data_IF_359086472396
#
_entry.id   IF_359086472396
#
_cell.length_a   1.000
_cell.length_b   1.000
_cell.length_c   1.000
_cell.angle_alpha   90.00
_cell.angle_beta   90.00
_cell.angle_gamma   90.00
#
_symmetry.space_group_name_H-M   'P 1'
#
loop_
_entity.id
_entity.type
_entity.pdbx_description
1 polymer ?
#
# COMPACT_ATOMS: atom_id res chain seq x y z
N UNK A 1 87.21 -14.92 -37.60
CA UNK A 1 85.32 -14.82 -37.28
C UNK A 1 84.50 -14.97 -37.80
N UNK A 2 83.97 -14.30 -38.60
CA UNK A 2 83.17 -15.02 -39.49
C UNK A 2 83.18 -16.35 -40.52
N UNK A 3 84.15 -16.42 -40.80
CA UNK A 3 84.60 -18.20 -40.96
C UNK A 3 84.70 -19.15 -40.38
N UNK A 4 84.78 -18.74 -38.91
CA UNK A 4 84.74 -19.78 -37.95
C UNK A 4 83.37 -19.79 -37.62
N UNK A 5 82.54 -18.79 -37.11
CA UNK A 5 81.07 -19.09 -36.76
C UNK A 5 80.60 -19.95 -38.35
N UNK A 6 80.73 -19.79 -39.30
CA UNK A 6 80.12 -20.72 -40.38
C UNK A 6 80.96 -21.94 -40.47
N UNK A 7 82.07 -22.25 -40.08
CA UNK A 7 82.48 -23.68 -39.74
C UNK A 7 82.18 -24.44 -38.40
N UNK A 8 81.91 -23.70 -37.77
CA UNK A 8 81.50 -24.24 -36.34
C UNK A 8 79.75 -24.94 -36.35
N UNK A 9 78.56 -23.99 -37.35
CA UNK A 9 77.64 -23.99 -37.82
C UNK A 9 77.20 -25.32 -38.61
N UNK A 10 78.55 -25.76 -39.45
CA UNK A 10 78.20 -26.77 -40.28
C UNK A 10 79.01 -27.76 -39.64
N UNK A 11 79.25 -27.90 -38.00
CA UNK A 11 79.79 -28.76 -37.35
C UNK A 11 78.14 -29.87 -36.29
N UNK A 12 77.90 -28.48 -36.24
CA UNK A 12 76.37 -29.32 -35.61
C UNK A 12 75.36 -30.25 -36.61
N UNK A 13 74.85 -31.58 -36.34
CA UNK A 13 73.78 -32.40 -37.00
C UNK A 13 72.79 -31.51 -37.23
N UNK A 14 72.29 -32.47 -38.65
CA UNK A 14 71.13 -31.83 -39.04
C UNK A 14 69.58 -32.07 -38.08
N UNK A 15 69.61 -32.83 -37.39
CA UNK A 15 68.48 -33.59 -36.28
C UNK A 15 68.57 -31.99 -35.21
N UNK A 16 69.54 -31.31 -34.81
CA UNK A 16 69.40 -30.42 -33.77
C UNK A 16 68.91 -29.33 -34.82
N UNK A 17 69.17 -28.56 -35.96
CA UNK A 17 68.51 -28.15 -36.43
C UNK A 17 67.16 -28.38 -36.74
N UNK A 18 66.66 -28.80 -36.96
CA UNK A 18 65.31 -29.51 -37.46
C UNK A 18 64.68 -29.83 -35.96
N UNK A 19 65.44 -30.28 -34.66
CA UNK A 19 64.96 -29.91 -33.31
C UNK A 19 64.21 -28.20 -32.50
N UNK A 20 65.63 -27.48 -33.24
CA UNK A 20 65.55 -26.23 -33.15
C UNK A 20 63.79 -25.77 -33.48
N UNK A 21 64.00 -25.82 -35.32
CA UNK A 21 62.76 -25.04 -35.93
C UNK A 21 61.83 -26.16 -35.25
N UNK A 22 61.25 -27.09 -35.51
CA UNK A 22 60.44 -27.65 -34.67
C UNK A 22 59.80 -27.00 -33.50
N UNK A 23 60.55 -26.79 -32.59
CA UNK A 23 60.69 -26.25 -31.03
C UNK A 23 59.65 -24.88 -31.00
N UNK A 24 60.29 -24.15 -32.01
CA UNK A 24 59.94 -22.81 -32.38
C UNK A 24 58.73 -22.37 -33.11
N UNK A 25 58.31 -23.34 -33.49
CA UNK A 25 57.15 -23.30 -34.47
C UNK A 25 55.82 -24.26 -33.75
N UNK A 26 56.10 -25.17 -32.65
CA UNK A 26 55.80 -25.03 -31.65
C UNK A 26 55.31 -24.08 -30.45
N UNK A 27 56.41 -23.71 -30.19
CA UNK A 27 56.22 -22.82 -29.52
C UNK A 27 54.98 -21.04 -29.99
N UNK A 28 55.31 -20.64 -31.04
CA UNK A 28 54.90 -19.85 -31.74
C UNK A 28 53.40 -20.10 -32.08
N UNK A 29 53.15 -21.77 -32.33
CA UNK A 29 51.75 -22.06 -32.47
C UNK A 29 51.05 -21.98 -31.14
N UNK A 30 51.47 -22.50 -29.80
CA UNK A 30 50.99 -22.31 -28.82
C UNK A 30 50.88 -20.62 -28.49
N UNK A 31 51.78 -19.65 -28.86
CA UNK A 31 51.32 -18.37 -28.46
C UNK A 31 50.36 -18.19 -29.11
N UNK A 32 50.49 -18.18 -30.37
CA UNK A 32 49.52 -17.67 -31.14
C UNK A 32 47.81 -18.27 -30.79
N UNK A 33 48.20 -19.63 -30.04
CA UNK A 33 46.59 -20.31 -29.91
C UNK A 33 46.17 -19.68 -28.50
N UNK A 34 46.98 -19.34 -27.73
CA UNK A 34 46.97 -18.79 -26.04
C UNK A 34 46.59 -17.62 -26.44
N UNK A 35 47.00 -16.38 -26.99
CA UNK A 35 46.46 -15.35 -27.61
C UNK A 35 45.24 -15.40 -28.04
N UNK A 36 44.76 -16.51 -28.66
CA UNK A 36 43.15 -16.19 -29.60
C UNK A 36 42.63 -16.90 -28.51
N UNK A 37 42.46 -17.76 -27.58
CA UNK A 37 41.99 -18.12 -26.34
C UNK A 37 41.59 -16.96 -25.36
N UNK A 38 42.81 -16.38 -25.23
CA UNK A 38 42.70 -15.16 -23.91
C UNK A 38 41.57 -14.38 -24.83
N UNK A 39 42.15 -13.81 -25.84
CA UNK A 39 41.02 -13.10 -26.42
C UNK A 39 39.49 -13.39 -27.12
N UNK A 40 38.81 -14.96 -26.72
CA UNK A 40 37.55 -15.30 -26.58
C UNK A 40 37.12 -15.06 -25.44
N UNK A 41 38.36 -15.61 -24.61
CA UNK A 41 37.29 -15.89 -22.49
C UNK A 41 37.53 -14.44 -22.57
N UNK A 42 38.54 -13.36 -22.85
CA UNK A 42 37.84 -11.49 -22.37
C UNK A 42 36.41 -10.93 -22.91
N UNK A 43 36.45 -11.46 -24.26
CA UNK A 43 35.13 -11.33 -25.18
C UNK A 43 33.57 -11.90 -24.27
N UNK A 44 33.82 -13.19 -23.79
CA UNK A 44 33.02 -13.95 -23.16
C UNK A 44 32.70 -13.67 -21.66
N UNK A 45 33.97 -13.16 -21.05
CA UNK A 45 33.77 -12.56 -19.26
C UNK A 45 32.75 -11.43 -19.56
N UNK A 46 33.25 -10.25 -20.49
CA UNK A 46 32.36 -9.18 -20.60
C UNK A 46 31.22 -9.26 -21.23
N UNK A 47 30.61 -10.17 -22.38
CA UNK A 47 29.57 -11.08 -22.31
C UNK A 47 28.34 -10.91 -21.09
N UNK A 48 29.43 -12.17 -20.39
CA UNK A 48 28.89 -12.67 -19.44
C UNK A 48 28.52 -11.54 -18.10
N UNK A 49 29.31 -10.50 -17.88
CA UNK A 49 29.30 -9.41 -17.17
C UNK A 49 28.16 -8.60 -17.06
N UNK A 50 27.91 -8.60 -18.85
CA UNK A 50 26.95 -7.62 -19.18
C UNK A 50 25.23 -8.45 -19.01
N UNK A 51 25.27 -9.80 -19.65
CA UNK A 51 24.11 -10.43 -19.02
C UNK A 51 24.02 -10.24 -17.48
N UNK A 52 25.07 -10.88 -16.96
CA UNK A 52 24.69 -10.71 -15.45
C UNK A 52 24.51 -9.37 -14.21
N UNK A 53 24.76 -8.18 -15.49
CA UNK A 53 24.13 -7.00 -14.99
C UNK A 53 22.43 -6.68 -15.33
N UNK A 54 22.34 -6.97 -16.53
CA UNK A 54 20.97 -7.16 -16.68
C UNK A 54 19.97 -7.76 -16.18
N UNK A 55 20.40 -9.11 -16.08
CA UNK A 55 19.68 -9.74 -15.24
C UNK A 55 19.52 -9.45 -13.36
N UNK A 56 20.63 -8.88 -12.54
CA UNK A 56 20.52 -8.29 -11.51
C UNK A 56 19.01 -7.08 -11.66
N UNK A 57 19.14 -6.33 -12.66
CA UNK A 57 18.20 -5.35 -12.83
C UNK A 57 16.91 -5.53 -13.19
N UNK A 58 16.86 -6.92 -13.92
CA UNK A 58 15.55 -7.76 -14.07
C UNK A 58 15.14 -8.46 -12.46
N UNK A 59 16.06 -8.91 -12.06
CA UNK A 59 15.22 -9.37 -10.92
C UNK A 59 15.07 -8.22 -9.85
N UNK A 60 15.85 -7.14 -9.53
CA UNK A 60 15.19 -6.49 -8.86
C UNK A 60 14.04 -5.66 -9.23
N UNK A 61 13.90 -5.40 -10.75
CA UNK A 61 12.59 -5.26 -11.02
C UNK A 61 11.45 -5.72 -10.30
N UNK A 62 11.65 -6.91 -11.11
CA UNK A 62 10.39 -8.07 -10.69
C UNK A 62 10.02 -7.89 -9.03
N UNK A 63 10.90 -7.99 -8.37
CA UNK A 63 10.68 -7.89 -6.93
C UNK A 63 10.26 -6.52 -6.51
N UNK A 64 10.63 -5.52 -6.90
CA UNK A 64 10.19 -4.06 -6.95
C UNK A 64 8.63 -3.98 -7.41
N UNK A 65 8.24 -3.92 -8.31
CA UNK A 65 7.28 -4.48 -8.98
C UNK A 65 6.06 -5.01 -8.19
N UNK A 66 6.28 -6.45 -7.82
CA UNK A 66 5.37 -6.82 -7.42
C UNK A 66 5.11 -6.52 -6.15
N UNK A 67 6.30 -5.88 -5.32
CA UNK A 67 5.74 -5.20 -4.00
C UNK A 67 5.14 -4.01 -4.43
N UNK A 68 5.34 -3.56 -5.28
CA UNK A 68 4.55 -1.95 -5.66
C UNK A 68 2.95 -2.61 -5.88
N UNK A 69 2.97 -3.25 -6.79
CA UNK A 69 1.32 -4.10 -6.92
C UNK A 69 0.93 -4.01 -5.33
N UNK A 70 0.86 -4.87 -4.51
CA UNK A 70 0.63 -5.10 -3.31
C UNK A 70 0.17 -3.93 -2.57
N UNK A 71 1.55 -3.21 -2.68
CA UNK A 71 1.07 -1.90 -1.38
C UNK A 71 0.38 -1.08 -2.34
N UNK A 72 0.05 -0.81 -3.30
CA UNK A 72 -0.92 -0.22 -4.02
C UNK A 72 -2.05 -0.50 -3.61
N UNK A 73 -2.76 -2.00 -3.40
CA UNK A 73 -3.90 -2.63 -3.15
C UNK A 73 -3.74 -2.18 -1.83
N UNK A 74 -2.92 -2.68 -0.91
CA UNK A 74 -3.48 -2.54 0.59
C UNK A 74 -3.35 -0.85 1.10
N UNK A 75 -3.00 -0.28 0.10
CA UNK A 75 -3.67 1.40 0.11
C UNK A 75 -5.09 1.62 -0.16
N UNK A 76 -5.38 0.96 -1.64
CA UNK A 76 -6.70 0.87 -1.77
C UNK A 76 -7.35 0.58 -0.66
N UNK A 77 -6.83 -0.67 0.42
CA UNK A 77 -7.96 -1.27 1.27
C UNK A 77 -7.80 -0.61 2.45
N UNK A 78 -6.69 0.33 2.92
CA UNK A 78 -6.73 1.46 4.11
C UNK A 78 -7.42 3.06 3.36
N UNK A 79 -7.70 2.94 2.46
CA UNK A 79 -8.54 4.15 1.88
C UNK A 79 -9.91 3.96 2.43
N UNK A 80 -10.53 2.65 2.13
CA UNK A 80 -11.46 2.02 2.31
C UNK A 80 -11.92 1.82 3.58
N UNK A 81 -11.10 1.48 4.74
CA UNK A 81 -10.94 1.30 6.37
C UNK A 81 -11.25 2.74 6.92
N UNK A 82 -10.31 3.88 6.10
CA UNK A 82 -10.35 4.89 7.07
C UNK A 82 -11.40 5.67 7.87
N UNK A 83 -12.56 5.65 7.02
CA UNK A 83 -13.51 5.98 7.73
C UNK A 83 -14.60 5.03 8.83
N UNK A 84 -13.56 4.13 9.18
CA UNK A 84 -13.97 2.72 10.26
C UNK A 84 -13.06 2.91 11.42
N UNK A 85 -11.62 3.40 11.30
CA UNK A 85 -10.63 3.17 12.00
C UNK A 85 -10.82 4.55 13.30
N UNK A 86 -10.14 3.82 14.90
CA UNK A 86 -10.15 4.65 15.41
C UNK A 86 -9.08 5.76 15.40
N UNK A 87 -9.25 7.32 15.33
CA UNK A 87 -9.18 8.37 15.03
C UNK A 87 -7.46 8.69 16.18
N UNK A 88 -8.07 8.26 17.11
CA UNK A 88 -6.68 8.01 18.14
C UNK A 88 -5.44 7.70 17.85
N UNK A 89 -5.70 6.75 17.29
CA UNK A 89 -4.18 5.32 16.50
C UNK A 89 -4.28 6.29 15.24
N UNK A 90 -4.70 6.55 14.50
CA UNK A 90 -4.90 6.91 13.05
C UNK A 90 -3.44 7.56 12.58
N UNK A 91 -2.01 7.45 12.48
CA UNK A 91 -0.76 7.24 11.83
C UNK A 91 -1.17 7.83 10.40
N UNK A 92 -1.79 8.99 9.92
CA UNK A 92 -1.75 9.33 8.70
C UNK A 92 -0.67 9.22 7.83
N UNK A 93 0.64 9.85 8.22
CA UNK A 93 1.69 9.58 7.63
C UNK A 93 2.04 8.32 7.67
N UNK A 94 1.98 6.89 8.30
CA UNK A 94 2.50 5.89 8.14
C UNK A 94 2.01 5.27 6.94
N UNK A 95 0.91 5.67 6.59
CA UNK A 95 -0.09 5.10 5.31
C UNK A 95 0.82 5.72 4.02
N UNK A 96 0.88 7.55 4.25
CA UNK A 96 1.51 7.75 2.82
C UNK A 96 2.88 7.73 3.29
N UNK A 97 3.42 7.42 3.73
CA UNK A 97 4.76 6.45 3.94
C UNK A 97 5.22 5.54 3.14
N UNK A 98 4.25 4.42 3.10
CA UNK A 98 3.90 2.76 2.43
C UNK A 98 4.15 3.20 1.31
N UNK A 99 2.91 3.83 0.91
CA UNK A 99 2.57 3.97 -0.78
C UNK A 99 3.75 5.09 -1.73
N UNK A 100 4.22 6.50 -0.80
CA UNK A 100 5.17 7.19 -1.31
C UNK A 100 6.50 6.29 -1.08
N UNK A 101 6.75 5.34 0.06
CA UNK A 101 8.23 4.40 0.17
C UNK A 101 8.28 3.89 -1.15
N UNK A 102 6.97 3.13 -1.56
CA UNK A 102 7.09 2.05 -2.77
C UNK A 102 7.18 2.84 -3.76
N UNK A 103 6.25 4.08 -4.22
CA UNK A 103 6.77 4.67 -5.58
C UNK A 103 7.72 4.79 -5.62
N UNK A 104 8.33 5.56 -4.47
CA UNK A 104 10.06 5.64 -4.69
C UNK A 104 10.80 4.76 -5.14
N UNK A 105 11.02 3.36 -5.00
CA UNK A 105 11.48 2.67 -5.15
C UNK A 105 10.84 2.28 -6.90
N UNK A 106 9.87 2.12 -7.26
CA UNK A 106 9.55 2.05 -8.28
C UNK A 106 10.25 2.68 -9.23
N UNK A 107 10.17 3.98 -8.80
CA UNK A 107 11.17 5.19 -9.61
C UNK A 107 12.09 4.86 -10.07
N UNK A 108 12.79 4.45 -9.17
CA UNK A 108 14.34 4.05 -8.90
C UNK A 108 15.34 3.41 -10.16
N UNK A 109 14.33 2.07 -10.30
CA UNK A 109 14.57 0.76 -10.57
C UNK A 109 13.86 0.74 -11.84
N UNK A 110 12.60 1.29 -12.43
CA UNK A 110 11.86 1.30 -13.90
C UNK A 110 12.13 2.24 -14.53
N UNK A 111 11.56 1.72 -16.07
CA UNK A 111 11.83 2.85 -17.22
C UNK A 111 11.41 4.03 -17.24
N UNK A 112 11.76 5.03 -17.68
CA UNK A 112 11.29 6.49 -17.62
C UNK A 112 9.80 6.77 -17.31
N UNK A 113 9.29 6.40 -18.72
CA UNK A 113 7.86 6.06 -18.92
C UNK A 113 7.24 5.66 -17.92
N UNK A 114 7.44 4.27 -16.99
CA UNK A 114 6.90 3.75 -16.07
C UNK A 114 6.86 4.77 -14.34
N UNK A 115 8.18 4.85 -14.70
CA UNK A 115 8.50 6.23 -13.29
C UNK A 115 7.78 7.47 -13.31
N UNK A 116 7.51 7.85 -14.44
CA UNK A 116 6.63 8.90 -14.70
C UNK A 116 4.99 8.55 -13.83
N UNK A 117 4.30 7.28 -14.57
CA UNK A 117 2.91 7.04 -14.29
C UNK A 117 3.23 6.64 -12.81
N UNK A 118 3.86 6.38 -12.38
CA UNK A 118 3.92 5.97 -11.28
C UNK A 118 3.94 7.21 -10.15
N UNK A 119 4.93 8.26 -10.30
CA UNK A 119 4.49 9.66 -9.70
C UNK A 119 3.05 10.13 -9.99
N UNK A 120 2.81 10.18 -10.77
CA UNK A 120 1.39 10.52 -11.00
C UNK A 120 0.47 9.98 -10.01
N UNK A 121 0.77 8.61 -10.28
CA UNK A 121 -0.04 7.86 -8.81
C UNK A 121 -0.28 8.15 -7.38
N UNK A 122 1.46 8.18 -7.44
CA UNK A 122 1.87 8.62 -5.70
C UNK A 122 0.69 10.07 -5.59
N UNK A 123 1.29 10.63 -6.44
CA UNK A 123 0.87 11.86 -6.19
C UNK A 123 -0.73 12.44 -6.21
N UNK A 124 -1.56 11.35 -6.67
CA UNK A 124 -2.86 11.43 -7.08
C UNK A 124 -3.48 10.61 -5.59
N UNK A 125 -2.55 9.54 -4.76
CA UNK A 125 -3.11 9.12 -3.74
C UNK A 125 -2.55 10.20 -2.79
N UNK A 126 -1.46 11.03 -2.84
CA UNK A 126 -1.39 12.32 -1.70
C UNK A 126 -2.69 13.12 -1.92
N UNK A 127 -3.09 13.44 -2.93
CA UNK A 127 -4.40 14.43 -2.90
C UNK A 127 -5.31 13.88 -2.50
N UNK A 128 -5.97 12.47 -2.68
CA UNK A 128 -7.08 11.70 -2.32
C UNK A 128 -7.18 11.89 -0.36
N UNK A 129 -5.73 10.93 -0.34
CA UNK A 129 -5.47 11.72 1.15
C UNK A 129 -5.99 12.65 2.23
N UNK A 130 -5.63 13.57 1.52
CA UNK A 130 -5.42 14.89 2.33
C UNK A 130 -7.11 15.22 1.51
N UNK A 131 -7.93 15.21 0.69
CA UNK A 131 -9.10 16.13 0.42
C UNK A 131 -10.34 14.85 1.19
N UNK A 132 -9.90 13.50 2.05
CA UNK A 132 -10.71 13.07 2.79
C UNK A 132 -10.39 13.36 4.49
N UNK A 133 -9.24 13.94 4.54
CA UNK A 133 -9.32 14.06 5.91
C UNK A 133 -10.24 15.21 6.62
N UNK A 134 -11.31 15.95 6.28
CA UNK A 134 -12.39 16.95 6.85
C UNK A 134 -13.44 16.04 7.16
N UNK A 135 -13.50 15.20 6.06
CA UNK A 135 -14.55 14.13 6.45
C UNK A 135 -14.57 13.24 7.73
N UNK A 136 -13.37 12.69 7.14
CA UNK A 136 -12.58 11.85 8.71
C UNK A 136 -13.12 12.67 10.02
N UNK A 137 -12.55 13.97 10.38
CA UNK A 137 -12.82 14.62 11.11
C UNK A 137 -14.50 14.48 11.87
N UNK A 138 -15.27 14.89 10.48
CA UNK A 138 -16.78 14.86 10.80
C UNK A 138 -16.83 13.56 11.21
N UNK A 139 -16.63 12.44 11.26
CA UNK A 139 -16.56 11.09 11.52
C UNK A 139 -16.17 11.08 12.80
N UNK A 140 -15.22 11.23 12.77
CA UNK A 140 -14.45 11.52 14.19
C UNK A 140 -15.18 12.07 15.50
N UNK A 141 -15.93 13.54 15.14
CA UNK A 141 -16.66 14.05 16.43
C UNK A 141 -18.02 13.51 16.41
N UNK A 142 -18.51 13.06 15.66
CA UNK A 142 -19.90 12.13 16.13
C UNK A 142 -19.56 10.98 16.91
N UNK A 143 -18.64 10.37 16.06
CA UNK A 143 -18.07 8.97 17.16
C UNK A 143 -17.63 9.55 18.74
N UNK A 144 -16.96 10.58 18.71
CA UNK A 144 -16.76 11.03 19.77
C UNK A 144 -18.34 11.33 20.88
N UNK A 145 -18.74 12.18 20.00
CA UNK A 145 -20.16 12.89 20.82
C UNK A 145 -20.87 11.11 21.01
N UNK A 146 -20.78 10.24 20.86
CA UNK A 146 -21.42 8.79 21.01
C UNK A 146 -21.08 8.47 22.33
N UNK A 147 -19.70 8.32 21.85
CA UNK A 147 -18.86 7.88 23.42
C UNK A 147 -19.27 8.64 24.96
N UNK A 148 -19.30 10.25 24.58
CA UNK A 148 -19.29 10.85 25.40
C UNK A 148 -20.99 10.77 26.12
N UNK A 149 -21.92 10.95 25.02
CA UNK A 149 -23.14 11.07 25.49
C UNK A 149 -23.87 9.11 25.87
N UNK A 150 -22.89 8.23 25.68
CA UNK A 150 -23.31 7.15 26.05
C UNK A 150 -22.58 6.62 27.52
N UNK A 151 -21.41 7.16 27.65
CA UNK A 151 -21.08 7.30 29.15
C UNK A 151 -21.65 7.89 30.06
N UNK A 152 -22.32 9.36 29.87
CA UNK A 152 -22.69 10.06 30.36
C UNK A 152 -24.26 9.33 30.80
N UNK A 153 -25.12 8.71 29.85
CA UNK A 153 -26.62 7.45 30.00
C UNK A 153 -26.31 6.69 31.25
N UNK A 154 -25.09 5.84 30.50
CA UNK A 154 -24.89 5.23 31.62
C UNK A 154 -24.54 5.34 33.19
N UNK A 155 -23.62 6.34 33.56
CA UNK A 155 -23.79 6.86 35.01
C UNK A 155 -24.64 7.61 35.14
N UNK A 156 -25.82 7.95 34.38
CA UNK A 156 -27.20 8.36 34.70
C UNK A 156 -27.88 7.26 34.96
N UNK A 157 -28.03 6.15 34.46
CA UNK A 157 -29.11 5.19 34.48
C UNK A 157 -28.61 4.82 35.70
N UNK A 158 -27.06 4.35 36.51
CA UNK A 158 -26.41 3.99 37.53
C UNK A 158 -27.10 4.84 38.99
N UNK A 159 -27.17 5.83 38.47
CA UNK A 159 -28.06 6.49 39.79
C UNK A 159 -29.55 6.69 39.52
N UNK A 160 -30.06 6.86 38.60
CA UNK A 160 -31.77 5.80 38.68
C UNK A 160 -32.07 4.80 39.70
N UNK A 161 -30.97 3.87 39.29
CA UNK A 161 -31.04 2.41 40.01
C UNK A 161 -30.80 2.17 41.61
N UNK A 162 -29.67 3.70 41.77
CA UNK A 162 -29.56 3.79 43.51
C UNK A 162 -30.68 4.61 43.78
N UNK A 163 -30.90 5.18 43.50
CA UNK A 163 -32.46 6.25 43.94
C UNK A 163 -33.71 5.11 44.30
N UNK A 164 -34.09 4.41 43.07
CA UNK A 164 -34.57 3.57 43.29
C UNK A 164 -34.57 2.70 43.98
N UNK A 165 -33.64 1.88 44.45
CA UNK A 165 -33.34 1.11 45.36
C UNK A 165 -33.57 1.70 46.66
N UNK A 166 -33.18 2.85 46.83
CA UNK A 166 -33.47 3.59 48.62
C UNK A 166 -34.63 4.37 48.63
N UNK A 167 -35.48 4.31 47.51
CA UNK A 167 -36.66 4.34 47.70
C UNK A 167 -37.57 3.11 47.70
N UNK A 168 -37.21 1.91 47.69
CA UNK A 168 -37.93 0.31 47.79
C UNK A 168 -37.49 0.08 49.32
N UNK A 169 -36.14 0.53 49.33
CA UNK A 169 -35.65 0.22 50.63
C UNK A 169 -36.63 0.97 52.12
N UNK A 170 -37.13 2.39 51.48
CA UNK A 170 -37.48 3.21 52.47
C UNK A 170 -39.20 2.37 52.61
N UNK A 171 -39.82 2.06 51.76
CA UNK A 171 -40.86 1.40 51.99
C UNK A 171 -41.29 0.22 52.34
N UNK A 172 -39.79 -0.79 52.10
CA UNK A 172 -39.74 -1.72 53.02
C UNK A 172 -39.72 -1.73 54.36
N UNK A 173 -39.03 -1.04 54.79
CA UNK A 173 -38.43 -0.24 56.07
C UNK A 173 -40.03 -0.02 56.84
N UNK A 174 -41.04 0.30 56.34
CA UNK A 174 -42.15 0.91 56.54
C UNK A 174 -42.01 2.28 57.51
N UNK A 175 -40.40 3.04 57.03
CA UNK A 175 -40.93 4.24 57.18
C UNK A 175 -41.42 5.36 56.21
N UNK A 176 -42.56 5.83 56.94
CA UNK A 176 -43.58 6.96 56.48
C UNK A 176 -42.54 8.52 56.52
N UNK A 177 -41.54 8.63 55.75
CA UNK A 177 -41.18 9.76 55.61
C UNK A 177 -41.33 10.37 54.19
N UNK A 178 -42.06 11.27 54.46
CA UNK A 178 -42.88 11.82 53.10
C UNK A 178 -41.68 12.84 52.90
N UNK A 179 -40.90 13.70 53.21
CA UNK A 179 -40.27 14.47 53.11
C UNK A 179 -39.34 14.14 52.34
N UNK A 180 -38.33 13.14 52.88
CA UNK A 180 -37.06 11.99 52.33
C UNK A 180 -37.50 11.51 51.33
N UNK A 181 -38.43 10.85 50.89
CA UNK A 181 -39.41 10.37 49.77
C UNK A 181 -39.77 11.01 48.39
N UNK A 182 -39.86 12.74 49.18
CA UNK A 182 -39.69 13.32 47.88
C UNK A 182 -38.67 13.73 47.60
N UNK A 183 -37.48 14.13 48.21
CA UNK A 183 -36.39 14.22 47.80
C UNK A 183 -35.70 13.14 46.78
N UNK A 184 -36.54 12.15 47.24
CA UNK A 184 -35.66 11.14 46.10
C UNK A 184 -36.66 10.78 44.86
N UNK A 185 -37.63 11.65 44.79
CA UNK A 185 -38.65 11.39 43.81
C UNK A 185 -37.91 12.56 43.16
N UNK A 186 -37.48 13.80 43.03
CA UNK A 186 -37.42 14.96 42.80
C UNK A 186 -35.37 14.69 42.27
N UNK A 187 -34.88 13.53 42.75
CA UNK A 187 -33.64 13.02 42.17
C UNK A 187 -34.00 12.05 41.38
N UNK A 188 -34.65 11.23 41.35
CA UNK A 188 -35.05 10.08 40.54
C UNK A 188 -35.98 10.84 39.30
N UNK A 189 -36.54 12.02 39.19
CA UNK A 189 -36.85 12.86 37.86
C UNK A 189 -35.95 13.28 37.27
N UNK A 190 -35.34 14.01 37.90
CA UNK A 190 -34.09 14.44 37.67
C UNK A 190 -33.07 13.73 36.54
N UNK A 191 -32.40 12.73 37.26
CA UNK A 191 -31.38 11.36 36.67
C UNK A 191 -32.47 10.93 35.73
N UNK A 192 -33.71 10.33 35.72
CA UNK A 192 -34.20 9.88 34.54
C UNK A 192 -34.30 10.83 33.25
N UNK A 193 -34.40 12.41 33.75
CA UNK A 193 -34.83 13.13 32.83
C UNK A 193 -33.31 13.36 31.87
N UNK A 194 -32.14 13.17 33.06
CA UNK A 194 -30.69 13.42 32.30
C UNK A 194 -30.79 12.09 31.30
N UNK A 195 -30.79 10.69 31.76
CA UNK A 195 -30.95 9.57 31.08
C UNK A 195 -31.90 9.65 29.66
N UNK A 196 -32.49 10.26 29.82
CA UNK A 196 -33.50 10.52 28.46
C UNK A 196 -32.74 11.35 27.08
N UNK A 197 -32.24 12.35 27.99
CA UNK A 197 -31.61 13.49 27.43
C UNK A 197 -30.48 12.93 26.46
N UNK A 198 -29.62 12.34 27.16
CA UNK A 198 -28.58 11.62 27.05
C UNK A 198 -28.47 10.42 25.56
N UNK A 199 -29.55 9.80 25.59
CA UNK A 199 -30.15 8.96 24.99
C UNK A 199 -30.43 9.38 23.35
N UNK A 200 -31.41 10.33 23.73
CA UNK A 200 -31.45 11.30 22.72
C UNK A 200 -30.15 11.77 21.66
N UNK A 201 -29.68 12.35 22.89
CA UNK A 201 -28.56 13.01 21.84
C UNK A 201 -27.46 12.07 21.17
N UNK A 202 -27.34 11.13 21.82
CA UNK A 202 -26.72 9.73 21.60
C UNK A 202 -27.61 9.54 19.61
N UNK A 203 -28.93 9.08 19.52
CA UNK A 203 -29.41 8.76 19.00
C UNK A 203 -29.30 9.99 17.44
N UNK A 204 -29.05 11.34 17.84
CA UNK A 204 -28.59 12.45 16.82
C UNK A 204 -27.38 12.30 16.37
N UNK A 205 -26.50 11.53 17.20
CA UNK A 205 -24.98 12.01 16.94
C UNK A 205 -24.73 10.41 16.06
N UNK A 206 -25.51 9.21 16.20
CA UNK A 206 -25.56 8.32 15.23
C UNK A 206 -26.22 8.45 13.93
N UNK A 207 -27.46 9.65 13.87
CA UNK A 207 -27.57 10.47 12.18
C UNK A 207 -26.96 10.89 11.64
N UNK A 208 -25.90 12.08 12.63
CA UNK A 208 -24.68 12.24 12.09
C UNK A 208 -23.68 11.59 11.28
N UNK A 209 -23.37 10.54 12.36
CA UNK A 209 -22.14 9.56 12.14
C UNK A 209 -22.76 8.97 10.93
N UNK A 210 -23.88 8.44 10.64
CA UNK A 210 -24.26 7.89 9.29
C UNK A 210 -24.47 9.17 8.14
N UNK A 211 -24.79 10.11 8.28
CA UNK A 211 -25.27 11.08 7.29
C UNK A 211 -23.29 10.95 6.79
N UNK A 212 -22.26 11.02 7.54
CA UNK A 212 -21.25 11.63 7.21
C UNK A 212 -20.31 10.42 6.50
N UNK A 213 -20.79 9.16 6.91
CA UNK A 213 -20.44 7.50 6.16
C UNK A 213 -21.04 7.57 5.32
N UNK A 214 -22.28 8.04 4.75
CA UNK A 214 -22.42 8.12 3.97
C UNK A 214 -21.75 9.30 3.04
N UNK A 215 -21.16 10.75 2.75
CA UNK A 215 -20.78 11.50 2.20
C UNK A 215 -19.61 11.34 2.03
N UNK A 216 -19.05 10.35 3.17
CA UNK A 216 -17.02 9.84 2.57
C UNK A 216 -17.60 8.94 1.53
N UNK A 217 -17.99 7.77 1.46
CA UNK A 217 -18.72 6.91 0.28
C UNK A 217 -18.76 7.40 -1.20
N UNK A 218 -19.71 8.25 -1.20
CA UNK A 218 -19.88 9.17 -1.98
C UNK A 218 -18.56 9.87 -2.52
N UNK A 219 -18.16 10.13 -2.08
CA UNK A 219 -16.73 10.90 -2.46
C UNK A 219 -15.65 10.18 -3.00
N UNK A 220 -15.56 8.97 -2.20
CA UNK A 220 -14.17 8.07 -2.38
C UNK A 220 -14.33 7.09 -3.98
N UNK A 221 -15.85 6.84 -3.58
CA UNK A 221 -16.02 5.87 -4.71
C UNK A 221 -15.95 6.33 -6.23
N UNK A 222 -16.15 7.47 -6.55
CA UNK A 222 -15.72 8.35 -8.15
C UNK A 222 -14.05 8.34 -7.75
N UNK A 223 -13.15 8.87 -6.83
CA UNK A 223 -12.23 8.92 -6.64
C UNK A 223 -11.15 7.50 -6.81
N UNK A 224 -11.92 6.54 -6.26
CA UNK A 224 -11.39 5.43 -6.66
C UNK A 224 -11.18 4.57 -8.40
N UNK A 225 -12.43 5.10 -8.68
CA UNK A 225 -12.58 4.81 -10.44
C UNK A 225 -11.48 5.42 -10.97
N UNK A 226 -11.40 6.72 -11.04
CA UNK A 226 -9.81 7.63 -11.89
C UNK A 226 -8.91 7.33 -11.30
N UNK A 227 -8.42 6.87 -9.81
CA UNK A 227 -7.26 5.84 -9.13
C UNK A 227 -7.21 4.68 -10.17
N UNK A 228 -8.19 4.12 -10.16
CA UNK A 228 -7.57 2.45 -10.74
C UNK A 228 -7.33 2.62 -12.09
N UNK A 229 -8.13 3.62 -12.94
CA UNK A 229 -7.24 3.87 -14.58
C UNK A 229 -6.12 4.56 -14.74
N UNK A 230 -5.44 4.89 -13.52
CA UNK A 230 -3.82 5.51 -13.50
C UNK A 230 -3.23 4.02 -12.78
N UNK A 231 -3.78 3.17 -11.95
CA UNK A 231 -3.61 1.79 -11.91
C UNK A 231 -2.70 1.11 -12.83
N UNK A 232 -3.81 1.13 -13.56
CA UNK A 232 -4.17 0.08 -15.00
C UNK A 232 -3.09 0.48 -15.60
N UNK A 233 -2.73 2.24 -15.66
CA UNK A 233 -1.50 2.82 -16.45
C UNK A 233 -0.25 2.37 -16.32
N UNK A 234 -0.14 2.33 -14.55
CA UNK A 234 1.19 1.45 -14.25
C UNK A 234 1.36 0.09 -14.45
N UNK A 235 0.26 -0.39 -14.04
CA UNK A 235 0.34 -1.87 -14.35
C UNK A 235 1.06 -2.18 -15.96
N UNK A 236 0.24 -2.05 -17.01
CA UNK A 236 0.63 -1.83 -18.19
C UNK A 236 2.19 -1.78 -18.09
N UNK A 237 2.39 -0.77 -17.87
CA UNK A 237 3.87 0.02 -18.16
C UNK A 237 4.86 -0.73 -17.18
N UNK A 238 4.53 -1.78 -16.52
CA UNK A 238 5.44 -2.59 -15.41
C UNK A 238 5.68 -3.36 -16.32
N UNK A 239 4.30 -4.18 -17.06
CA UNK A 239 4.49 -5.43 -17.86
C UNK A 239 4.84 -5.13 -19.02
N UNK A 240 5.04 -4.18 -19.35
CA UNK A 240 6.11 -3.75 -20.68
C UNK A 240 7.57 -3.08 -20.35
N UNK A 241 7.59 -2.89 -19.25
CA UNK A 241 9.28 -3.12 -19.04
C UNK A 241 10.01 -4.23 -18.20
N UNK A 242 8.87 -5.50 -17.92
CA UNK A 242 9.19 -6.85 -17.79
C UNK A 242 8.97 -7.65 -19.05
N UNK A 243 8.74 -7.18 -20.14
CA UNK A 243 8.40 -7.54 -21.66
C UNK A 243 7.29 -8.72 -21.77
N UNK A 244 6.32 -8.63 -20.46
CA UNK A 244 5.24 -9.24 -20.84
C UNK A 244 3.92 -8.46 -21.64
N UNK A 245 3.93 -9.55 -22.76
CA UNK A 245 2.53 -9.18 -23.67
C UNK A 245 1.34 -8.83 -22.84
N UNK A 246 0.95 -7.51 -23.32
CA UNK A 246 -0.88 -7.43 -22.64
C UNK A 246 -1.12 -6.62 -23.51
N UNK A 247 -2.28 -7.02 -23.52
CA UNK A 247 -4.18 -6.47 -24.28
C UNK A 247 -4.55 -5.75 -23.38
N UNK A 248 -4.17 -4.03 -23.97
CA UNK A 248 -4.07 -3.23 -23.40
C UNK A 248 -5.92 -2.75 -23.36
N UNK A 249 -6.44 -3.12 -24.36
CA UNK A 249 -7.85 -2.37 -24.86
C UNK A 249 -8.78 -3.98 -24.12
N UNK A 250 -8.26 -5.04 -23.81
CA UNK A 250 -8.99 -5.69 -23.23
C UNK A 250 -9.12 -5.50 -21.84
N UNK A 251 -8.00 -4.94 -21.30
CA UNK A 251 -8.05 -4.88 -19.80
C UNK A 251 -8.58 -3.71 -19.40
N UNK A 252 -8.43 -2.23 -20.16
CA UNK A 252 -9.49 -1.59 -20.03
C UNK A 252 -11.30 -1.54 -20.37
N UNK A 253 -11.43 -2.31 -20.99
CA UNK A 253 -12.85 -3.00 -21.27
C UNK A 253 -13.18 -3.58 -20.00
N UNK A 254 -12.36 -4.58 -19.62
CA UNK A 254 -12.30 -5.09 -18.09
C UNK A 254 -12.61 -4.19 -16.82
N UNK A 255 -11.66 -3.24 -17.16
CA UNK A 255 -11.90 -2.36 -15.68
C UNK A 255 -13.31 -1.62 -15.40
N UNK A 256 -13.51 -1.05 -17.21
CA UNK A 256 -14.90 0.12 -17.48
C UNK A 256 -16.14 -1.09 -17.02
N UNK A 257 -15.92 -2.67 -17.24
CA UNK A 257 -17.37 -3.96 -17.05
C UNK A 257 -17.47 -3.77 -15.45
N UNK A 258 -16.06 -3.74 -14.98
CA UNK A 258 -15.97 -4.00 -13.44
C UNK A 258 -16.73 -2.78 -12.54
N UNK A 259 -16.10 -1.51 -12.73
CA UNK A 259 -16.54 -0.38 -12.73
C UNK A 259 -18.37 0.06 -12.70
N UNK A 260 -19.05 -0.55 -14.31
CA UNK A 260 -19.54 -0.28 -14.68
C UNK A 260 -20.82 -1.41 -13.17
N UNK A 261 -20.76 -2.45 -12.63
CA UNK A 261 -20.92 -3.67 -12.22
C UNK A 261 -21.22 -2.72 -10.51
N UNK A 262 -20.06 -2.38 -10.24
CA UNK A 262 -19.99 -1.67 -8.89
C UNK A 262 -20.70 -0.50 -8.79
N UNK A 263 -21.09 0.47 -10.21
CA UNK A 263 -21.53 1.32 -10.29
C UNK A 263 -23.31 1.03 -9.64
N UNK A 264 -23.43 0.43 -10.27
CA UNK A 264 -24.91 -0.25 -10.25
C UNK A 264 -25.20 -0.79 -9.09
N UNK A 265 -24.55 -1.65 -8.76
CA UNK A 265 -24.39 -2.25 -6.90
C UNK A 265 -24.57 -1.48 -6.02
N UNK A 266 -23.31 -0.09 -6.23
CA UNK A 266 -23.65 1.04 -5.17
C UNK A 266 -24.80 2.21 -5.60
N UNK A 267 -25.07 2.15 -6.49
CA UNK A 267 -26.62 2.90 -6.57
C UNK A 267 -27.62 2.12 -6.20
N UNK A 268 -28.15 0.83 -5.91
CA UNK A 268 -28.97 0.11 -5.85
C UNK A 268 -28.83 0.25 -3.81
N UNK A 269 -27.18 0.11 -3.86
CA UNK A 269 -27.30 -0.01 -2.04
C UNK A 269 -27.50 1.29 -1.24
N UNK A 270 -27.11 2.36 -2.07
CA UNK A 270 -27.63 3.86 -1.72
C UNK A 270 -28.96 4.21 -1.90
N UNK A 271 -29.48 3.50 -2.84
CA UNK A 271 -31.28 3.87 -2.78
C UNK A 271 -31.79 3.18 -1.33
N UNK A 272 -31.27 1.76 -1.20
CA UNK A 272 -31.95 1.53 0.24
C UNK A 272 -32.02 2.26 1.31
N UNK A 273 -30.34 3.03 1.47
CA UNK A 273 -30.14 3.86 2.69
C UNK A 273 -31.24 5.11 2.38
N UNK A 274 -32.02 5.70 1.38
CA UNK A 274 -32.43 6.38 1.78
C UNK A 274 -34.13 5.99 2.27
N UNK A 275 -34.36 5.60 2.27
CA UNK A 275 -35.65 4.70 2.39
C UNK A 275 -35.79 4.20 3.82
N UNK A 276 -35.02 4.04 4.75
CA UNK A 276 -34.60 4.45 6.06
C UNK A 276 -34.28 5.42 6.81
#
# INVERSE_FOLDING_TARGET
>A
MISEIVQLIKIVPDVIWSAILASVITLFGVMLSNRGNTARLKLQLDHDATEKAKEKISDLRRDVYLKVSEDIENTNLSLSEMANRDFTDLNFTKELQLISGSIARLRLVAEPKTSILAGNLGVEFGSLFLKLLPQLAVIQDARTDIGINQSLHESSSGDVSRVVQEMNRLKEEGRQDRMVFQNLQGSYEFHSNQTQQYADAVALAYERLNAALREYSMKLFPEMKELSKLQLKVMVAIRADLGIACDVANLQRQLERQWAVMEAGYGDAMKNLKVG
#
